data_IF_384085554965
#
_entry.id   IF_384085554965
#
_cell.length_a   1.000
_cell.length_b   1.000
_cell.length_c   1.000
_cell.angle_alpha   90.00
_cell.angle_beta   90.00
_cell.angle_gamma   90.00
#
_symmetry.space_group_name_H-M   'P 1'
#
loop_
_entity.id
_entity.type
_entity.pdbx_description
1 polymer ?
#
# COMPACT_ATOMS: atom_id res chain seq x y z
N UNK A 1 18.98 -21.57 36.15
CA UNK A 1 17.72 -21.95 35.09
C UNK A 1 16.69 -20.70 35.61
N UNK A 2 16.51 -20.47 36.43
CA UNK A 2 14.74 -19.20 36.50
C UNK A 2 15.30 -18.10 35.72
N UNK A 3 16.33 -17.64 36.01
CA UNK A 3 16.64 -16.34 35.35
C UNK A 3 16.97 -16.07 33.73
N UNK A 4 17.39 -17.32 33.07
CA UNK A 4 17.65 -17.65 31.41
C UNK A 4 15.84 -17.85 31.14
N UNK A 5 15.06 -18.87 31.87
CA UNK A 5 13.52 -18.84 31.98
C UNK A 5 12.99 -17.59 31.96
N UNK A 6 13.35 -16.52 32.91
CA UNK A 6 12.76 -15.20 32.77
C UNK A 6 12.82 -14.47 31.34
N UNK A 7 13.79 -14.12 31.23
CA UNK A 7 14.51 -13.90 29.95
C UNK A 7 14.15 -14.04 28.71
N UNK A 8 13.76 -15.44 28.45
CA UNK A 8 13.23 -16.34 27.51
C UNK A 8 11.56 -16.01 27.17
N UNK A 9 10.84 -16.05 28.58
CA UNK A 9 10.05 -15.45 28.18
C UNK A 9 9.55 -13.95 27.91
N UNK A 10 10.54 -13.19 28.51
CA UNK A 10 10.83 -11.39 28.70
C UNK A 10 10.29 -11.07 26.78
N UNK A 11 11.55 -11.91 26.05
CA UNK A 11 11.78 -11.90 24.82
C UNK A 11 10.76 -12.60 24.06
N UNK A 12 9.98 -13.33 23.92
CA UNK A 12 8.82 -14.00 23.55
C UNK A 12 7.65 -13.38 23.73
N UNK A 13 7.42 -12.66 24.80
CA UNK A 13 6.06 -11.69 25.36
C UNK A 13 6.56 -10.07 24.44
N UNK A 14 8.03 -9.66 24.50
CA UNK A 14 8.05 -8.27 23.46
C UNK A 14 8.26 -8.89 21.92
N UNK A 15 8.60 -10.12 21.66
CA UNK A 15 8.04 -10.32 20.31
C UNK A 15 6.81 -10.19 19.85
N UNK A 16 6.08 -11.18 20.85
CA UNK A 16 4.52 -11.24 20.07
C UNK A 16 3.71 -9.91 20.45
N UNK A 17 4.16 -8.86 21.30
CA UNK A 17 3.86 -7.32 21.43
C UNK A 17 4.18 -6.69 19.95
N UNK A 18 5.70 -7.42 19.82
CA UNK A 18 5.91 -6.07 18.36
C UNK A 18 5.26 -6.04 16.67
N UNK A 19 5.43 -7.57 16.78
CA UNK A 19 4.30 -8.66 15.84
C UNK A 19 2.89 -8.71 15.60
N UNK A 20 2.09 -8.06 16.74
CA UNK A 20 1.21 -8.77 17.12
C UNK A 20 -0.21 -7.75 16.22
N UNK A 21 -0.53 -8.43 15.45
CA UNK A 21 -1.86 -7.56 14.33
C UNK A 21 -2.75 -7.13 14.90
N UNK A 22 -3.53 -6.24 14.48
CA UNK A 22 -5.13 -5.48 14.37
C UNK A 22 -6.06 -6.60 14.93
N UNK A 23 -7.42 -6.34 15.47
CA UNK A 23 -8.60 -7.35 15.36
C UNK A 23 -8.95 -7.76 14.04
N UNK A 24 -9.71 -9.05 14.19
CA UNK A 24 -9.95 -9.61 12.66
C UNK A 24 -11.27 -9.22 12.87
N UNK A 25 -11.37 -8.09 11.51
CA UNK A 25 -12.79 -7.61 11.09
C UNK A 25 -13.12 -7.95 9.45
N UNK A 26 -13.91 -9.17 9.82
CA UNK A 26 -14.39 -10.21 8.46
C UNK A 26 -14.80 -8.89 7.57
N UNK A 27 -15.95 -8.12 7.97
CA UNK A 27 -17.15 -7.54 7.34
C UNK A 27 -16.10 -6.27 6.43
N UNK A 28 -15.07 -5.58 6.57
CA UNK A 28 -14.10 -4.73 6.33
C UNK A 28 -13.09 -5.52 4.98
N UNK A 29 -12.84 -6.97 5.55
CA UNK A 29 -12.18 -7.75 4.62
C UNK A 29 -12.51 -7.92 3.58
N UNK A 30 -13.68 -8.75 3.73
CA UNK A 30 -14.53 -9.68 2.86
C UNK A 30 -14.69 -8.71 1.09
N UNK A 31 -14.16 -7.50 1.21
CA UNK A 31 -14.47 -6.56 -0.45
C UNK A 31 -13.36 -7.14 -1.02
N UNK A 32 -11.74 -7.50 -0.09
CA UNK A 32 -10.85 -7.69 -1.13
C UNK A 32 -9.95 -9.11 -0.49
N UNK A 33 -11.09 -10.03 -0.27
CA UNK A 33 -10.94 -11.54 0.06
C UNK A 33 -10.72 -11.95 -1.41
N UNK A 34 -9.87 -12.94 -1.92
CA UNK A 34 -10.00 -13.59 -2.96
C UNK A 34 -9.74 -12.84 -4.62
N UNK A 35 -9.77 -11.28 -4.00
CA UNK A 35 -9.75 -10.48 -4.94
C UNK A 35 -8.24 -10.45 -5.51
N UNK A 36 -8.30 -9.98 -7.00
CA UNK A 36 -6.58 -9.21 -7.75
C UNK A 36 -7.52 -7.76 -8.13
N UNK A 37 -6.47 -7.16 -7.13
CA UNK A 37 -6.04 -5.69 -7.27
C UNK A 37 -4.90 -5.90 -8.11
N UNK A 38 -5.34 -4.34 -9.42
CA UNK A 38 -4.57 -3.54 -10.24
C UNK A 38 -3.65 -2.84 -9.73
N UNK A 39 -2.06 -2.95 -9.72
CA UNK A 39 -1.15 -2.40 -9.31
C UNK A 39 -1.21 -0.78 -9.89
N UNK A 40 -1.04 0.09 -9.11
CA UNK A 40 -1.40 1.41 -9.57
C UNK A 40 -2.22 1.47 -11.15
N UNK A 41 -3.68 0.92 -11.05
CA UNK A 41 -4.30 0.54 -12.00
C UNK A 41 -4.38 -0.65 -12.91
N UNK A 42 -4.21 -0.42 -13.96
CA UNK A 42 -4.42 -1.68 -15.44
C UNK A 42 -3.99 -1.30 -16.45
N UNK A 43 -2.83 -1.49 -16.52
CA UNK A 43 -2.09 -0.95 -17.33
C UNK A 43 -0.91 -2.23 -17.72
N UNK A 44 -0.17 -1.67 -19.29
CA UNK A 44 0.28 -2.62 -19.70
C UNK A 44 2.02 -2.44 -19.66
N UNK A 45 3.07 -3.19 -19.88
CA UNK A 45 4.15 -2.52 -19.49
C UNK A 45 4.87 -1.04 -20.71
N UNK A 46 4.52 -1.45 -21.37
CA UNK A 46 4.27 0.10 -22.51
C UNK A 46 4.09 1.62 -21.86
N UNK A 47 3.11 1.68 -20.64
CA UNK A 47 2.95 2.30 -19.92
C UNK A 47 1.78 3.27 -20.68
N UNK A 48 1.03 2.40 -21.67
CA UNK A 48 -0.44 2.99 -22.30
C UNK A 48 -1.83 2.17 -21.71
N UNK A 49 -2.57 2.57 -21.00
CA UNK A 49 -2.56 3.80 -20.54
C UNK A 49 -0.79 4.18 -19.21
N UNK A 50 -1.01 5.15 -19.15
CA UNK A 50 0.26 5.28 -17.97
C UNK A 50 0.01 4.71 -16.44
N UNK A 51 0.47 4.03 -15.73
CA UNK A 51 0.40 3.74 -14.25
C UNK A 51 -0.63 5.05 -13.31
N UNK A 52 -0.55 4.74 -12.59
CA UNK A 52 -1.21 6.16 -11.36
C UNK A 52 -2.08 7.05 -12.49
N UNK A 53 -3.11 6.68 -13.47
CA UNK A 53 -3.19 7.33 -14.47
C UNK A 53 -5.03 7.59 -14.80
N UNK A 54 -5.47 8.46 -14.96
CA UNK A 54 -7.21 7.87 -14.70
C UNK A 54 -7.59 7.03 -15.95
N UNK A 55 -6.90 6.86 -16.83
CA UNK A 55 -7.56 5.88 -18.07
C UNK A 55 -7.23 4.36 -17.21
N UNK A 56 -6.03 3.94 -16.84
CA UNK A 56 -5.54 3.11 -16.06
C UNK A 56 -6.45 2.97 -15.07
N UNK A 57 -7.30 3.73 -13.79
CA UNK A 57 -8.63 3.27 -13.00
C UNK A 57 -9.29 3.17 -13.31
N UNK A 58 -9.54 3.57 -14.49
CA UNK A 58 -11.28 3.49 -15.37
C UNK A 58 -11.14 1.85 -15.53
N UNK A 59 -9.63 1.60 -16.55
CA UNK A 59 -9.94 0.29 -16.82
C UNK A 59 -9.92 -0.95 -15.80
N UNK A 60 -9.27 -1.10 -14.62
CA UNK A 60 -9.12 -1.84 -13.81
C UNK A 60 -10.74 -1.98 -12.99
N UNK A 61 -11.01 -0.20 -12.67
CA UNK A 61 -12.94 -0.55 -12.27
C UNK A 61 -13.84 -1.19 -13.38
N UNK A 62 -13.85 -1.04 -14.85
CA UNK A 62 -14.42 -1.41 -15.90
C UNK A 62 -14.21 -3.29 -15.92
N UNK A 63 -13.19 -3.38 -15.68
CA UNK A 63 -12.45 -4.84 -15.90
C UNK A 63 -12.79 -5.96 -14.13
N UNK A 64 -13.14 -5.24 -13.35
CA UNK A 64 -14.22 -5.59 -11.86
C UNK A 64 -12.73 -6.06 -11.15
N UNK A 65 -11.44 -5.57 -11.68
CA UNK A 65 -10.59 -5.14 -10.40
C UNK A 65 -10.32 -4.51 -9.33
N UNK A 66 -9.93 -5.15 -8.07
CA UNK A 66 -9.40 -3.99 -7.07
C UNK A 66 -8.37 -3.20 -7.82
N UNK A 67 -8.32 -1.95 -6.96
CA UNK A 67 -7.06 -1.00 -7.21
C UNK A 67 -6.18 -0.58 -6.56
N UNK A 68 -5.07 -0.70 -6.53
CA UNK A 68 -4.23 -0.33 -5.74
C UNK A 68 -3.53 0.97 -6.35
N UNK A 69 -3.33 2.23 -5.42
CA UNK A 69 -2.44 3.40 -6.29
C UNK A 69 -1.55 4.05 -4.54
N UNK A 70 -1.19 4.89 -5.22
CA UNK A 70 -0.13 5.78 -4.18
C UNK A 70 -0.46 7.46 -4.18
N UNK A 71 -0.32 7.39 -2.83
CA UNK A 71 -0.97 8.55 -2.85
C UNK A 71 0.02 9.78 -1.67
N UNK A 72 0.33 11.00 -2.24
CA UNK A 72 1.49 11.74 -1.30
C UNK A 72 1.22 13.27 -1.85
N UNK A 73 1.95 14.62 -1.25
CA UNK A 73 1.36 15.92 -1.38
C UNK A 73 2.01 16.52 -2.43
N UNK A 74 1.54 17.51 -3.00
CA UNK A 74 2.52 18.36 -3.54
C UNK A 74 3.10 19.67 -2.25
N UNK A 75 4.00 20.48 -3.22
CA UNK A 75 4.13 21.51 -2.06
C UNK A 75 3.22 22.33 -1.33
N UNK A 76 2.22 22.68 -2.25
CA UNK A 76 0.68 23.71 -1.17
C UNK A 76 0.28 22.04 -0.94
N UNK A 77 0.20 21.02 -0.52
CA UNK A 77 -0.76 20.20 0.04
C UNK A 77 -1.86 19.52 -0.74
N UNK A 78 -1.64 19.78 -2.02
CA UNK A 78 -2.57 18.47 -2.98
C UNK A 78 -2.17 17.56 -2.91
N UNK A 79 -3.28 16.41 -2.27
CA UNK A 79 -2.96 14.89 -2.81
C UNK A 79 -3.24 14.75 -3.92
N UNK A 80 -2.14 14.09 -4.45
CA UNK A 80 -1.99 13.25 -5.72
C UNK A 80 -1.40 12.05 -5.64
N UNK A 81 -2.03 11.37 -6.88
CA UNK A 81 -1.59 9.90 -7.34
C UNK A 81 -0.81 9.60 -7.92
N UNK A 82 0.85 9.43 -7.30
CA UNK A 82 2.00 9.36 -8.18
C UNK A 82 2.79 8.59 -7.40
N UNK A 83 3.69 7.66 -7.58
CA UNK A 83 4.34 6.58 -6.94
C UNK A 83 5.39 6.81 -6.07
N UNK A 84 6.67 7.75 -7.25
CA UNK A 84 7.65 8.05 -6.88
C UNK A 84 7.73 9.33 -5.95
N UNK A 85 8.78 9.53 -5.45
CA UNK A 85 9.30 10.30 -4.71
C UNK A 85 9.67 11.62 -5.35
N UNK A 86 10.21 11.17 -7.02
CA UNK A 86 10.82 12.17 -7.52
C UNK A 86 9.72 12.00 -8.66
N UNK A 87 10.16 13.16 -9.39
CA UNK A 87 9.06 13.27 -11.17
C UNK A 87 10.27 12.48 -12.22
N UNK A 88 11.45 12.59 -12.46
CA UNK A 88 12.18 11.87 -13.24
C UNK A 88 12.03 10.73 -13.91
N UNK A 89 10.57 9.60 -13.19
CA UNK A 89 10.90 8.24 -14.46
C UNK A 89 9.40 8.44 -15.07
N UNK A 90 8.64 9.23 -14.20
CA UNK A 90 7.33 9.56 -15.02
C UNK A 90 7.23 10.36 -15.78
N UNK A 91 7.58 11.56 -15.38
CA UNK A 91 7.35 12.82 -16.21
C UNK A 91 8.95 13.46 -16.23
N UNK A 92 8.88 14.49 -18.11
CA UNK A 92 9.64 15.53 -18.07
C UNK A 92 10.47 16.40 -16.99
N UNK A 93 10.26 16.29 -16.10
CA UNK A 93 10.54 17.21 -14.65
C UNK A 93 11.40 16.40 -14.13
N UNK A 94 11.95 16.93 -13.37
CA UNK A 94 12.83 16.46 -11.93
C UNK A 94 12.98 17.45 -10.61
N UNK A 95 13.45 16.06 -9.68
CA UNK A 95 13.04 16.51 -8.19
C UNK A 95 11.85 16.22 -7.65
N UNK A 96 11.85 16.81 -6.55
CA UNK A 96 10.98 15.62 -5.48
C UNK A 96 9.42 16.48 -5.85
N UNK A 97 8.52 15.48 -5.59
CA UNK A 97 7.01 15.94 -6.16
C UNK A 97 6.63 16.95 -5.23
N UNK A 98 7.11 16.50 -3.61
CA UNK A 98 6.53 17.58 -2.85
C UNK A 98 7.21 19.27 -2.39
N UNK A 99 8.26 18.93 -3.46
CA UNK A 99 8.94 20.44 -3.89
C UNK A 99 8.17 21.01 -4.88
N UNK A 100 6.90 20.45 -5.63
CA UNK A 100 6.62 20.91 -6.52
C UNK A 100 5.42 21.44 -6.39
N UNK A 101 4.47 22.31 -7.01
CA UNK A 101 3.41 22.81 -6.37
C UNK A 101 1.78 22.26 -7.73
N UNK A 102 0.86 21.84 -7.08
CA UNK A 102 -0.07 21.43 -8.06
C UNK A 102 0.14 21.89 -9.34
N UNK A 103 -0.19 23.25 -9.65
CA UNK A 103 -0.73 24.18 -11.03
C UNK A 103 1.20 23.32 -11.90
N UNK A 104 2.01 23.52 -11.24
CA UNK A 104 3.13 22.65 -12.40
C UNK A 104 3.09 21.36 -12.28
N UNK A 105 3.15 20.64 -11.16
CA UNK A 105 3.10 19.27 -11.49
C UNK A 105 1.86 18.88 -11.85
N UNK A 106 0.34 19.27 -12.22
CA UNK A 106 -0.70 18.92 -12.86
C UNK A 106 -0.28 19.21 -14.89
N UNK A 107 0.65 19.79 -14.86
CA UNK A 107 0.91 20.00 -16.73
C UNK A 107 2.09 19.19 -17.05
N UNK A 108 2.78 18.23 -16.08
CA UNK A 108 3.90 16.96 -16.63
C UNK A 108 2.94 16.01 -17.32
N UNK A 109 3.37 15.69 -18.66
CA UNK A 109 2.96 14.65 -19.01
C UNK A 109 3.63 13.32 -18.40
N UNK A 110 2.55 12.43 -18.50
CA UNK A 110 3.32 10.71 -17.55
C UNK A 110 3.36 9.90 -19.18
N UNK A 111 4.71 9.72 -18.71
CA UNK A 111 5.49 8.56 -19.41
C UNK A 111 5.30 8.84 -21.27
N UNK A 112 5.37 10.31 -21.38
CA UNK A 112 5.31 10.85 -22.91
C UNK A 112 4.10 10.35 -23.43
N UNK A 113 2.98 10.42 -22.53
CA UNK A 113 1.33 10.35 -23.00
C UNK A 113 0.93 11.40 -22.98
N UNK A 114 -0.28 11.70 -23.26
CA UNK A 114 -1.30 13.18 -23.21
C UNK A 114 -2.31 12.63 -21.70
N UNK A 115 -1.73 12.09 -20.86
CA UNK A 115 -2.01 11.38 -19.34
C UNK A 115 -1.13 12.61 -18.98
N UNK A 116 -1.76 13.24 -17.40
CA UNK A 116 -1.24 13.62 -16.30
C UNK A 116 -1.64 13.01 -14.97
N UNK A 117 -0.83 13.67 -14.30
CA UNK A 117 -1.08 13.57 -12.81
C UNK A 117 -2.55 13.64 -11.91
N UNK A 118 -2.84 12.63 -11.65
CA UNK A 118 -4.49 13.07 -11.08
C UNK A 118 -4.66 13.29 -9.69
N UNK A 119 -5.37 14.48 -9.13
CA UNK A 119 -5.74 14.62 -7.75
C UNK A 119 -6.14 13.05 -7.60
N UNK A 120 -5.96 12.95 -6.13
CA UNK A 120 -6.80 12.29 -5.37
C UNK A 120 -8.48 12.17 -5.46
N UNK A 121 -9.06 13.37 -5.60
CA UNK A 121 -10.15 13.49 -5.48
C UNK A 121 -11.13 13.65 -6.69
N UNK A 122 -10.16 13.41 -7.66
CA UNK A 122 -10.79 13.25 -8.85
C UNK A 122 -10.39 11.89 -9.53
N UNK A 123 -9.45 11.21 -8.78
CA UNK A 123 -9.61 9.59 -9.12
C UNK A 123 -10.72 9.08 -8.48
N UNK A 124 -11.05 9.15 -6.94
CA UNK A 124 -11.72 8.96 -6.43
C UNK A 124 -13.25 8.76 -6.98
N UNK A 125 -13.98 10.20 -7.79
CA UNK A 125 -14.71 10.36 -8.50
C UNK A 125 -14.86 9.36 -9.85
N UNK A 126 -13.87 9.61 -10.48
CA UNK A 126 -13.76 8.83 -11.44
C UNK A 126 -13.85 7.35 -11.64
N UNK A 127 -13.30 6.69 -10.14
CA UNK A 127 -13.24 4.93 -10.37
C UNK A 127 -14.83 5.33 -10.11
N UNK A 128 -15.61 5.87 -9.16
CA UNK A 128 -16.77 5.49 -8.44
C UNK A 128 -18.07 6.09 -9.59
N UNK A 129 -17.76 6.41 -10.70
CA UNK A 129 -18.34 6.88 -11.84
C UNK A 129 -18.52 5.66 -12.74
N UNK A 130 -16.94 4.99 -13.09
CA UNK A 130 -16.84 4.16 -13.50
C UNK A 130 -17.36 2.25 -13.03
N UNK A 131 -16.90 1.94 -11.98
CA UNK A 131 -17.51 1.36 -10.86
C UNK A 131 -17.57 1.73 -9.18
N UNK A 132 -18.75 1.99 -8.30
CA UNK A 132 -18.82 2.96 -7.53
C UNK A 132 -18.51 1.31 -6.59
N UNK A 133 -18.50 0.07 -6.59
CA UNK A 133 -18.12 -0.86 -5.65
C UNK A 133 -16.22 -1.59 -5.46
N UNK A 134 -15.59 -0.77 -6.76
CA UNK A 134 -14.24 -0.84 -6.67
C UNK A 134 -13.29 -0.69 -5.26
N UNK A 135 -13.36 -2.06 -5.02
CA UNK A 135 -12.17 -2.03 -3.86
C UNK A 135 -11.11 -1.57 -3.96
N UNK A 136 -10.74 -0.39 -2.91
CA UNK A 136 -9.22 0.62 -3.24
C UNK A 136 -7.58 0.47 -1.85
N UNK A 137 -6.84 -0.31 -2.16
CA UNK A 137 -6.04 -0.26 -1.38
C UNK A 137 -5.00 1.32 -1.72
N UNK A 138 -4.81 1.50 -1.35
CA UNK A 138 -4.36 3.11 -1.03
C UNK A 138 -2.72 3.34 0.14
N UNK A 139 -1.95 3.21 -0.88
CA UNK A 139 -0.48 3.61 -0.27
C UNK A 139 -0.56 5.33 0.41
N UNK A 140 -0.16 5.28 1.38
CA UNK A 140 0.27 6.75 1.75
C UNK A 140 2.02 6.56 1.74
N UNK A 141 2.13 7.22 0.63
CA UNK A 141 3.75 7.20 0.75
C UNK A 141 4.70 7.99 2.06
N UNK A 142 5.69 7.76 2.09
CA UNK A 142 6.41 8.06 3.57
C UNK A 142 7.84 8.33 3.47
N UNK A 143 8.57 9.27 3.84
CA UNK A 143 10.01 9.42 4.15
C UNK A 143 10.87 9.22 4.96
N UNK A 144 11.71 9.16 5.17
CA UNK A 144 12.37 8.93 6.37
C UNK A 144 12.63 10.09 7.03
N UNK A 145 12.80 11.60 5.81
CA UNK A 145 12.59 13.09 6.53
C UNK A 145 11.11 13.52 6.77
N UNK A 146 10.36 13.04 6.68
CA UNK A 146 8.74 13.52 7.14
C UNK A 146 9.06 13.28 8.24
N UNK A 147 8.45 14.35 9.25
CA UNK A 147 8.63 14.70 10.47
C UNK A 147 7.20 14.26 11.16
N UNK A 148 6.82 14.13 11.92
CA UNK A 148 5.60 13.70 12.63
C UNK A 148 4.08 14.71 11.91
N UNK A 149 4.08 15.56 11.73
CA UNK A 149 2.99 16.47 11.63
C UNK A 149 2.75 16.46 10.07
N UNK A 150 3.80 16.56 9.61
CA UNK A 150 3.26 16.18 7.88
C UNK A 150 3.06 14.98 7.99
N UNK A 151 2.84 14.05 8.45
CA UNK A 151 2.44 12.60 7.84
C UNK A 151 0.97 12.17 8.96
N UNK A 152 0.66 13.10 9.87
CA UNK A 152 -0.12 13.56 10.55
C UNK A 152 -1.69 14.14 9.89
N UNK A 153 -1.15 14.97 8.88
CA UNK A 153 -1.41 16.07 8.47
C UNK A 153 -2.07 15.28 6.89
N UNK A 154 -0.72 14.25 6.33
CA UNK A 154 -1.31 13.52 4.74
C UNK A 154 -2.34 12.54 5.27
N UNK A 155 -2.20 11.97 6.39
CA UNK A 155 -3.03 10.95 7.01
C UNK A 155 -4.79 11.00 6.70
N UNK A 156 -4.88 12.86 7.74
CA UNK A 156 -5.80 13.31 7.98
C UNK A 156 -6.78 13.25 6.71
N UNK A 157 -6.09 14.32 5.50
CA UNK A 157 -6.34 14.66 4.53
C UNK A 157 -6.68 13.73 3.84
N UNK A 158 -6.02 12.71 3.48
CA UNK A 158 -6.36 11.30 2.33
C UNK A 158 -7.81 10.31 3.76
N UNK A 159 -7.78 10.15 4.35
CA UNK A 159 -9.29 9.92 5.21
C UNK A 159 -10.15 10.67 4.94
N UNK A 160 -10.12 12.43 5.29
CA UNK A 160 -11.10 12.89 5.12
C UNK A 160 -11.27 12.73 3.34
N UNK A 161 -10.48 12.70 2.14
CA UNK A 161 -11.09 12.47 1.09
C UNK A 161 -11.93 11.05 0.53
N UNK A 162 -10.97 10.06 1.41
CA UNK A 162 -11.68 8.36 1.22
C UNK A 162 -12.77 8.81 1.22
N UNK A 163 -13.54 9.33 2.55
CA UNK A 163 -15.00 9.18 2.90
C UNK A 163 -16.11 9.97 1.69
N UNK A 164 -15.29 10.01 0.68
CA UNK A 164 -16.49 10.56 -0.17
C UNK A 164 -16.43 9.39 -1.37
N UNK A 165 -15.45 8.89 -1.18
CA UNK A 165 -15.94 7.49 -1.89
C UNK A 165 -17.00 6.31 -1.39
N UNK A 166 -17.87 6.06 -2.60
CA UNK A 166 -19.20 4.95 -2.06
C UNK A 166 -18.27 3.52 -1.54
N UNK A 167 -17.72 2.87 -2.43
CA UNK A 167 -16.83 1.95 -2.08
C UNK A 167 -16.02 1.42 -1.06
N UNK A 168 -15.83 0.01 -1.31
CA UNK A 168 -14.94 -0.43 0.23
C UNK A 168 -13.39 0.17 -0.54
N UNK A 169 -12.80 0.81 0.91
CA UNK A 169 -11.41 1.13 1.17
C UNK A 169 -10.76 0.26 2.50
N UNK A 170 -9.37 0.11 1.50
CA UNK A 170 -8.10 0.27 3.18
C UNK A 170 -6.80 1.37 2.77
N UNK A 171 -5.84 1.73 3.89
CA UNK A 171 -4.64 2.05 3.60
C UNK A 171 -3.94 1.28 4.02
N UNK A 172 -3.10 1.38 3.11
CA UNK A 172 -1.49 0.63 3.57
C UNK A 172 -0.09 1.30 3.73
N UNK A 173 0.52 1.39 4.22
CA UNK A 173 2.14 2.00 4.24
C UNK A 173 3.51 1.39 4.52
N UNK A 174 4.65 1.36 3.79
CA UNK A 174 5.56 1.02 4.80
C UNK A 174 5.86 1.22 5.69
N UNK A 175 5.95 2.57 6.35
CA UNK A 175 6.14 3.35 7.14
C UNK A 175 4.93 3.31 8.41
N UNK A 176 5.52 2.55 9.58
CA UNK A 176 4.61 1.63 10.60
C UNK A 176 4.28 2.69 11.54
N UNK A 177 4.73 4.68 11.06
CA UNK A 177 4.04 5.57 11.71
C UNK A 177 3.11 5.94 11.20
N UNK A 178 2.87 5.95 9.85
CA UNK A 178 1.88 6.08 8.97
C UNK A 178 0.52 5.25 9.61
N UNK A 179 0.96 3.43 9.31
CA UNK A 179 0.16 3.03 10.29
C UNK A 179 -0.42 3.31 11.31
N UNK A 180 0.35 3.55 12.18
CA UNK A 180 -0.11 4.12 13.79
C UNK A 180 -1.08 5.64 13.79
N UNK A 181 -0.70 6.17 12.53
CA UNK A 181 -1.63 7.61 12.65
C UNK A 181 -3.23 7.23 12.36
N UNK A 182 -2.68 6.61 11.18
CA UNK A 182 -4.17 5.83 10.72
C UNK A 182 -5.15 5.17 12.43
N UNK A 183 -4.47 4.52 12.53
CA UNK A 183 -4.99 3.68 13.29
C UNK A 183 -5.53 4.34 14.99
N UNK A 184 -4.98 5.70 14.76
CA UNK A 184 -5.69 6.60 15.78
C UNK A 184 -6.67 8.06 15.39
N UNK A 185 -6.49 8.17 14.27
CA UNK A 185 -7.35 9.14 13.30
C UNK A 185 -8.47 8.26 12.97
N UNK A 186 -8.37 6.88 12.13
CA UNK A 186 -9.40 6.17 11.84
C UNK A 186 -9.40 4.62 12.43
N UNK A 187 -9.88 4.26 13.44
CA UNK A 187 -9.91 3.16 14.29
C UNK A 187 -10.51 2.58 13.65
N UNK A 188 -11.64 2.61 13.17
CA UNK A 188 -12.62 1.73 11.96
C UNK A 188 -12.19 1.37 10.89
N UNK A 189 -11.12 1.96 10.25
CA UNK A 189 -10.32 1.97 9.06
C UNK A 189 -9.97 0.37 8.68
N UNK A 190 -10.20 -0.74 7.68
CA UNK A 190 -9.05 -1.44 7.16
C UNK A 190 -7.71 -1.06 7.49
N UNK A 191 -6.17 -1.09 7.78
CA UNK A 191 -4.83 -0.79 7.27
C UNK A 191 -4.20 -2.06 7.36
N UNK A 192 -2.99 -1.58 6.22
CA UNK A 192 -2.12 -2.58 6.22
C UNK A 192 -0.86 -2.24 6.19
N UNK A 193 0.71 -3.03 6.96
CA UNK A 193 2.02 -2.94 6.83
C UNK A 193 2.00 -3.37 5.47
N UNK A 194 2.79 -2.40 4.92
CA UNK A 194 3.31 -2.63 3.84
C UNK A 194 5.20 -3.48 3.97
N UNK A 195 5.54 -4.69 3.58
CA UNK A 195 6.68 -5.11 3.98
C UNK A 195 7.17 -6.08 2.60
N UNK A 196 8.24 -5.59 2.63
CA UNK A 196 9.38 -6.13 2.19
C UNK A 196 10.45 -7.01 2.77
N UNK A 197 11.03 -7.86 1.75
CA UNK A 197 12.24 -8.80 2.52
C UNK A 197 13.04 -8.27 2.69
N UNK A 198 14.37 -8.80 3.72
CA UNK A 198 15.19 -8.23 4.61
C UNK A 198 16.27 -7.92 3.08
N UNK A 199 16.58 -8.58 2.11
CA UNK A 199 17.31 -8.62 1.26
C UNK A 199 17.05 -7.25 0.17
N UNK A 200 15.58 -7.12 -0.17
CA UNK A 200 15.63 -5.70 -0.81
C UNK A 200 15.41 -4.50 -0.07
N UNK A 201 15.07 -4.61 1.40
CA UNK A 201 15.84 -3.08 2.08
C UNK A 201 17.05 -2.90 1.93
N UNK A 202 18.16 -3.96 2.18
CA UNK A 202 19.42 -3.92 2.10
C UNK A 202 20.25 -3.41 0.66
N UNK A 203 19.25 -4.08 -0.47
CA UNK A 203 19.40 -3.81 -1.75
C UNK A 203 19.46 -2.14 -2.49
N UNK A 204 18.62 -1.26 -1.61
CA UNK A 204 18.06 -0.04 -1.42
C UNK A 204 18.69 0.85 -0.65
N UNK A 205 20.00 0.18 -0.09
CA UNK A 205 20.84 0.86 0.80
C UNK A 205 20.24 1.20 2.43
N UNK A 206 19.44 0.62 2.89
CA UNK A 206 18.89 0.82 4.02
C UNK A 206 19.79 -0.34 4.69
N UNK A 207 20.02 0.30 6.60
CA UNK A 207 21.11 0.41 6.96
C UNK A 207 20.47 -1.49 7.94
N UNK A 208 21.44 -2.32 8.28
CA UNK A 208 20.95 -3.74 8.75
C UNK A 208 20.26 -3.37 9.79
N UNK A 209 19.66 -3.10 10.93
CA UNK A 209 18.46 -2.87 12.32
C UNK A 209 17.35 -2.28 11.63
N UNK A 210 17.36 -1.19 10.46
CA UNK A 210 15.98 -0.79 10.08
C UNK A 210 15.71 -2.10 9.01
N UNK A 211 16.25 -2.39 8.07
CA UNK A 211 16.14 -3.25 7.36
C UNK A 211 15.48 -4.78 8.13
N UNK A 212 16.41 -5.07 9.06
CA UNK A 212 15.55 -6.16 9.86
C UNK A 212 14.71 -5.56 10.37
N UNK A 213 14.77 -4.69 11.18
CA UNK A 213 12.90 -4.06 12.07
C UNK A 213 11.87 -4.33 10.87
N UNK A 214 11.90 -3.63 9.47
CA UNK A 214 10.80 -3.59 9.13
C UNK A 214 10.34 -4.71 8.16
N UNK A 215 11.47 -5.93 7.77
CA UNK A 215 11.13 -7.32 7.06
C UNK A 215 10.67 -7.89 8.67
N UNK A 216 11.08 -7.61 9.24
CA UNK A 216 10.16 -8.60 10.37
C UNK A 216 9.32 -7.94 10.95
N UNK A 217 8.40 -6.61 10.33
CA UNK A 217 7.28 -6.26 10.41
C UNK A 217 7.25 -5.69 12.40
N UNK A 218 8.29 -5.37 12.87
CA UNK A 218 8.30 -5.55 14.45
C UNK A 218 7.89 -3.96 15.05
N UNK A 219 7.79 -3.24 13.77
CA UNK A 219 6.77 -1.82 13.86
C UNK A 219 5.53 -2.04 14.50
N UNK A 220 4.76 -3.60 14.19
CA UNK A 220 3.29 -3.51 14.19
C UNK A 220 2.39 -3.27 15.29
N UNK A 221 3.47 -3.08 16.83
CA UNK A 221 3.12 -2.46 17.59
C UNK A 221 2.07 -1.58 17.89
N UNK A 222 2.97 -0.30 16.80
CA UNK A 222 2.29 1.10 16.61
C UNK A 222 0.80 1.40 15.88
N UNK A 223 0.61 0.17 14.51
CA UNK A 223 -0.44 0.68 14.10
C UNK A 223 -1.25 -0.96 14.21
N UNK A 224 -0.80 -1.61 14.77
CA UNK A 224 -1.62 -3.29 14.83
C UNK A 224 -2.56 -3.10 13.62
N UNK A 225 -1.58 -3.54 12.37
CA UNK A 225 -2.22 -3.87 10.96
C UNK A 225 -3.13 -4.70 10.73
N UNK A 226 -4.55 -4.53 10.52
CA UNK A 226 -5.43 -5.72 10.02
C UNK A 226 -4.77 -6.73 8.83
N UNK A 227 -3.65 -6.07 8.27
CA UNK A 227 -3.47 -7.53 6.81
C UNK A 227 -1.36 -7.13 6.93
N UNK A 228 -0.72 -7.89 6.37
CA UNK A 228 0.25 -7.56 6.06
C UNK A 228 0.29 -7.81 4.56
N UNK A 229 1.05 -6.70 3.90
CA UNK A 229 0.82 -6.47 2.03
C UNK A 229 2.74 -7.23 2.15
N UNK A 230 2.90 -8.42 1.66
CA UNK A 230 4.49 -9.12 1.54
C UNK A 230 4.35 -8.97 0.08
N UNK A 231 6.18 -9.08 -0.56
CA UNK A 231 6.61 -9.29 -1.95
C UNK A 231 6.82 -10.65 -2.04
N UNK A 232 6.72 -11.21 -3.49
CA UNK A 232 6.32 -12.23 -3.74
C UNK A 232 7.84 -13.54 -3.38
N UNK A 233 8.98 -12.91 -2.06
CA UNK A 233 9.75 -14.04 -1.82
C UNK A 233 9.26 -14.62 -1.02
N UNK A 234 9.61 -15.72 -0.50
CA UNK A 234 9.12 -16.78 1.08
C UNK A 234 8.94 -15.74 2.47
N UNK A 235 8.02 -16.20 2.72
CA UNK A 235 7.96 -15.30 4.00
C UNK A 235 8.72 -15.54 5.27
N UNK A 236 9.20 -14.75 5.86
CA UNK A 236 10.07 -14.96 7.12
C UNK A 236 9.06 -15.26 8.48
N UNK A 237 10.06 -15.67 9.44
CA UNK A 237 8.88 -16.53 10.80
C UNK A 237 7.76 -15.27 10.67
N UNK A 238 8.35 -14.01 11.26
CA UNK A 238 7.41 -12.78 11.82
C UNK A 238 6.57 -12.86 11.18
N UNK A 239 6.37 -12.90 9.73
CA UNK A 239 5.17 -12.58 8.87
C UNK A 239 4.52 -13.85 8.65
N UNK A 240 5.19 -14.97 8.88
CA UNK A 240 4.27 -16.00 9.16
C UNK A 240 3.63 -16.07 10.46
N UNK A 241 4.28 -15.36 11.75
CA UNK A 241 3.48 -15.65 12.45
C UNK A 241 2.23 -14.44 12.90
N UNK A 242 2.33 -13.17 11.99
CA UNK A 242 1.45 -12.35 12.12
C UNK A 242 0.09 -12.74 10.99
N UNK A 243 0.65 -13.92 10.56
CA UNK A 243 -0.32 -14.97 9.79
C UNK A 243 -1.08 -15.59 10.28
N UNK A 244 -0.31 -16.08 11.18
CA UNK A 244 -1.33 -17.36 12.64
C UNK A 244 -1.95 -16.77 13.18
N UNK A 245 -1.33 -14.98 14.06
CA UNK A 245 -2.51 -14.55 15.13
C UNK A 245 -3.80 -13.55 13.87
N UNK A 246 -3.50 -14.08 12.92
CA UNK A 246 -5.15 -13.48 11.82
C UNK A 246 -4.81 -12.25 11.52
N UNK A 247 -3.92 -11.48 10.69
CA UNK A 247 -3.44 -10.93 9.71
C UNK A 247 -3.87 -11.19 8.68
N UNK A 248 -4.79 -10.59 7.78
CA UNK A 248 -4.61 -11.01 6.02
C UNK A 248 -3.48 -10.75 5.45
N UNK A 249 -3.39 -11.59 4.73
CA UNK A 249 -2.06 -11.67 3.36
C UNK A 249 -2.46 -11.35 2.11
N UNK A 250 -2.07 -10.09 2.41
CA UNK A 250 -1.94 -9.32 0.88
C UNK A 250 -0.73 -9.91 0.16
N UNK A 251 -0.69 -10.04 -1.54
CA UNK A 251 0.39 -10.25 -1.99
C UNK A 251 0.76 -9.21 -3.06
N UNK A 252 2.12 -8.36 -2.87
CA UNK A 252 2.68 -7.52 -3.95
C UNK A 252 4.09 -7.71 -4.39
N UNK A 253 4.35 -7.58 -5.38
CA UNK A 253 3.45 -7.45 -7.09
C UNK A 253 3.71 -9.13 -7.68
N UNK A 254 2.01 -9.39 -8.02
CA UNK A 254 2.47 -10.45 -8.72
C UNK A 254 2.85 -10.00 -10.31
N UNK A 255 3.67 -10.35 -10.88
CA UNK A 255 4.18 -10.48 -12.32
C UNK A 255 3.92 -11.72 -13.32
N UNK A 256 3.38 -11.77 -14.48
CA UNK A 256 3.76 -12.72 -15.21
C UNK A 256 4.28 -13.49 -14.99
N UNK A 257 5.65 -13.35 -14.73
CA UNK A 257 6.60 -14.32 -14.84
C UNK A 257 6.66 -15.64 -13.42
N UNK A 258 5.28 -15.06 -12.19
CA UNK A 258 5.05 -15.60 -11.33
C UNK A 258 4.10 -16.73 -11.44
N UNK A 259 4.61 -17.65 -10.55
CA UNK A 259 3.06 -18.75 -10.52
C UNK A 259 2.47 -18.25 -10.02
N UNK A 260 1.40 -17.35 -10.58
CA UNK A 260 0.24 -16.59 -10.19
C UNK A 260 -1.02 -17.20 -9.31
N UNK A 261 -1.20 -19.00 -10.37
CA UNK A 261 -2.13 -19.72 -9.31
C UNK A 261 -1.59 -20.09 -7.60
N UNK A 262 -0.14 -20.57 -7.63
CA UNK A 262 0.08 -20.48 -6.33
C UNK A 262 0.16 -19.24 -5.34
N UNK A 263 0.63 -17.95 -6.37
CA UNK A 263 0.24 -16.83 -5.17
C UNK A 263 -0.89 -16.50 -4.84
N UNK A 264 -2.23 -16.61 -5.71
CA UNK A 264 -3.54 -17.00 -5.42
C UNK A 264 -4.04 -17.68 -4.18
N UNK A 265 -3.68 -18.73 -4.36
CA UNK A 265 -3.79 -20.26 -3.42
C UNK A 265 -3.40 -19.59 -1.89
N UNK A 266 -2.06 -19.05 -1.64
CA UNK A 266 -1.26 -18.46 -0.65
C UNK A 266 -1.47 -17.58 -0.38
N UNK A 267 -2.52 -16.51 -0.43
CA UNK A 267 -2.51 -15.42 -0.08
C UNK A 267 -4.34 -15.05 -0.11
N UNK A 268 -4.57 -13.79 0.84
CA UNK A 268 -6.33 -13.30 1.20
C UNK A 268 -6.65 -12.21 -0.24
N UNK A 269 -5.38 -11.45 -0.52
CA UNK A 269 -5.71 -10.64 -1.75
C UNK A 269 -4.12 -11.08 -2.52
N UNK A 270 -4.08 -10.29 -3.98
CA UNK A 270 -3.02 -10.30 -4.85
C UNK A 270 -3.42 -9.33 -5.41
N UNK A 271 -2.19 -8.35 -5.37
CA UNK A 271 -2.26 -7.25 -6.03
C UNK A 271 -1.09 -7.15 -7.46
N UNK A 272 -1.71 -7.16 -8.51
CA UNK A 272 -1.09 -7.60 -10.04
C UNK A 272 -0.64 -6.87 -10.50
N UNK A 273 0.39 -6.89 -11.77
CA UNK A 273 0.33 -5.58 -12.68
C UNK A 273 1.02 -6.99 -13.95
N UNK A 274 0.79 -5.87 -14.99
CA UNK A 274 0.91 -6.49 -16.65
C UNK A 274 0.89 -7.50 -17.07
N UNK A 275 -0.72 -8.09 -16.34
CA UNK A 275 -1.46 -9.30 -17.25
C UNK A 275 -2.76 -9.07 -16.45
N UNK A 276 -3.88 -10.20 -16.81
CA UNK A 276 -4.74 -10.12 -16.44
C UNK A 276 -5.57 -11.53 -15.98
N UNK A 277 -5.30 -11.29 -14.33
CA UNK A 277 -5.50 -12.48 -13.95
C UNK A 277 -7.40 -12.51 -13.93
N UNK A 278 -7.87 -13.87 -13.58
CA UNK A 278 -9.18 -13.39 -13.41
C UNK A 278 -9.58 -12.52 -11.92
N UNK A 279 -10.80 -11.52 -11.89
CA UNK A 279 -11.20 -10.73 -11.00
C UNK A 279 -11.31 -11.39 -9.39
N UNK A 280 -11.38 -12.61 -9.15
CA UNK A 280 -11.91 -13.02 -8.32
C UNK A 280 -11.48 -14.57 -8.22
N UNK A 281 -10.63 -14.92 -7.65
CA UNK A 281 -10.37 -16.19 -7.18
C UNK A 281 -10.51 -17.67 -6.14
N UNK A 282 -11.12 -16.86 -4.80
CA UNK A 282 -11.94 -17.73 -4.47
C UNK A 282 -13.44 -16.94 -4.00
#
# INVERSE_FOLDING_TARGET
MKILLCIVLLLVVLTLFAVWPGKRRDALRAPFLGRNCAHRGFFGKDQRPPENSLPAFVAAAKNGYGIELDVQFTADRRIVVFHDDTLDRMTPAKGFVHDMPWAEFSAQPLAGSDEHPPLFADMLRTVAEANPDTPLIVEIKSRSEYNHTYLEELCRATIAELKTYPGPYCIESFDPRVVGIVRRQAPGLLRGQLADSYRSYRKTGAHPVPAFVFSHCLGNFLGRPDFIAWCPEKRNWAVRLCARLGAMMVMWTALPEHDTRKLEAENDAVIFQWYAPKQQYK
#
